data_IF_354384267899
#
_entry.id   IF_354384267899
#
_cell.length_a   1.000
_cell.length_b   1.000
_cell.length_c   1.000
_cell.angle_alpha   90.00
_cell.angle_beta   90.00
_cell.angle_gamma   90.00
#
_symmetry.space_group_name_H-M   'P 1'
#
loop_
_entity.id
_entity.type
_entity.pdbx_description
1 polymer ?
#
# COMPACT_ATOMS: atom_id res chain seq x y z
N UNK A 1 63.64 44.65 -32.22
CA UNK A 1 63.26 44.20 -30.58
C UNK A 1 61.36 43.44 -30.51
N UNK A 2 61.34 42.88 -31.61
CA UNK A 2 60.06 41.82 -31.67
C UNK A 2 60.17 40.70 -31.85
N UNK A 3 60.84 39.98 -31.73
CA UNK A 3 60.67 38.40 -32.00
C UNK A 3 60.55 37.54 -30.50
N UNK A 4 61.03 37.83 -29.35
CA UNK A 4 61.16 37.21 -28.03
C UNK A 4 59.53 37.30 -27.73
N UNK A 5 59.02 38.27 -28.24
CA UNK A 5 57.28 38.33 -27.09
C UNK A 5 56.33 37.36 -28.04
N UNK A 6 56.58 37.17 -28.90
CA UNK A 6 56.05 35.85 -29.63
C UNK A 6 55.83 34.61 -29.24
N UNK A 7 56.97 33.96 -28.88
CA UNK A 7 57.29 32.57 -28.33
C UNK A 7 56.66 32.45 -26.48
N UNK A 8 57.20 33.68 -25.75
CA UNK A 8 56.57 33.20 -24.70
C UNK A 8 54.98 33.09 -24.31
N UNK A 9 54.64 33.96 -25.05
CA UNK A 9 52.91 34.05 -25.10
C UNK A 9 52.57 32.26 -25.96
N UNK A 10 53.09 31.90 -26.68
CA UNK A 10 52.74 30.20 -27.28
C UNK A 10 53.30 29.44 -26.31
N UNK A 11 54.28 29.65 -25.31
CA UNK A 11 54.40 28.59 -24.53
C UNK A 11 53.49 28.70 -23.33
N UNK A 12 53.21 29.74 -22.92
CA UNK A 12 51.70 30.53 -21.95
C UNK A 12 51.03 29.51 -22.62
N UNK A 13 50.33 29.70 -23.71
CA UNK A 13 49.30 29.31 -24.14
C UNK A 13 49.25 27.49 -24.01
N UNK A 14 50.37 27.14 -24.50
CA UNK A 14 50.54 25.15 -24.19
C UNK A 14 50.76 24.81 -22.96
N UNK A 15 51.14 25.55 -21.50
CA UNK A 15 50.80 25.67 -20.57
C UNK A 15 49.72 25.44 -19.90
N UNK A 16 48.82 26.28 -20.49
CA UNK A 16 47.25 26.36 -19.93
C UNK A 16 46.42 25.36 -20.97
N UNK A 17 46.75 24.89 -22.15
CA UNK A 17 45.73 23.91 -22.89
C UNK A 17 46.53 22.71 -22.21
N UNK A 18 47.31 22.43 -21.81
CA UNK A 18 47.48 21.19 -20.99
C UNK A 18 46.99 21.14 -19.51
N UNK A 19 47.40 22.35 -18.80
CA UNK A 19 46.61 22.33 -17.46
C UNK A 19 45.15 21.62 -17.41
N UNK A 20 44.04 22.66 -18.86
CA UNK A 20 43.13 22.45 -18.81
C UNK A 20 42.36 20.97 -19.31
N UNK A 21 43.35 20.09 -20.11
CA UNK A 21 43.38 18.58 -20.33
C UNK A 21 43.36 18.05 -19.15
N UNK A 22 44.20 18.42 -18.35
CA UNK A 22 44.57 17.83 -17.07
C UNK A 22 43.31 17.80 -16.16
N UNK A 23 42.62 18.90 -16.53
CA UNK A 23 41.08 18.83 -14.87
C UNK A 23 39.65 18.57 -15.67
N UNK A 24 40.40 17.99 -17.09
CA UNK A 24 38.97 17.23 -17.52
C UNK A 24 39.19 16.06 -16.96
N UNK A 25 40.31 15.27 -17.37
CA UNK A 25 40.65 13.38 -17.42
C UNK A 25 40.58 13.63 -16.08
N UNK A 26 40.75 14.34 -14.59
CA UNK A 26 40.49 13.98 -13.26
C UNK A 26 39.24 14.02 -12.84
N UNK A 27 37.90 14.77 -13.52
CA UNK A 27 37.02 15.22 -13.13
C UNK A 27 36.25 13.72 -13.84
N UNK A 28 36.57 13.56 -14.96
CA UNK A 28 36.00 12.56 -15.64
C UNK A 28 36.01 10.91 -14.57
N UNK A 29 37.01 10.95 -14.67
CA UNK A 29 37.94 9.64 -13.46
C UNK A 29 37.05 9.35 -12.39
N UNK A 30 36.81 10.48 -11.34
CA UNK A 30 36.30 10.76 -10.29
C UNK A 30 34.90 10.55 -10.65
N UNK A 31 33.82 10.68 -11.67
CA UNK A 31 32.73 10.06 -11.55
C UNK A 31 32.28 9.23 -11.98
N UNK A 32 33.30 8.25 -12.62
CA UNK A 32 32.92 6.82 -13.09
C UNK A 32 33.02 6.29 -11.79
N UNK A 33 34.42 6.07 -11.11
CA UNK A 33 34.46 5.58 -9.41
C UNK A 33 33.18 6.20 -8.95
N UNK A 34 32.39 6.94 -8.61
CA UNK A 34 31.55 7.51 -7.92
C UNK A 34 30.07 6.25 -8.50
N UNK A 35 29.97 6.42 -9.98
CA UNK A 35 28.81 5.60 -10.81
C UNK A 35 28.88 4.42 -10.23
N UNK A 36 30.17 3.53 -10.35
CA UNK A 36 30.57 1.84 -9.90
C UNK A 36 30.13 1.89 -8.33
N UNK A 37 30.65 2.47 -7.53
CA UNK A 37 29.81 2.43 -6.08
C UNK A 37 28.11 2.98 -5.92
N UNK A 38 27.79 3.78 -6.07
CA UNK A 38 26.46 3.68 -6.04
C UNK A 38 25.65 2.61 -7.50
N UNK A 39 26.36 2.39 -8.29
CA UNK A 39 25.45 0.76 -9.13
C UNK A 39 25.68 -0.24 -7.88
N UNK A 40 26.61 -0.83 -7.40
CA UNK A 40 26.58 -1.89 -6.55
C UNK A 40 26.11 -1.70 -4.97
N UNK A 41 26.30 -0.58 -4.48
CA UNK A 41 25.16 -0.45 -3.16
C UNK A 41 23.40 -0.56 -3.57
N UNK A 42 23.06 -0.14 -4.38
CA UNK A 42 21.86 -0.19 -4.77
C UNK A 42 20.60 -1.74 -5.47
N UNK A 43 21.80 -2.71 -5.62
CA UNK A 43 21.12 -4.07 -5.96
C UNK A 43 21.09 -4.84 -4.10
N UNK A 44 22.10 -4.48 -3.47
CA UNK A 44 22.21 -5.12 -2.14
C UNK A 44 21.60 -4.54 -1.20
N UNK A 45 20.99 -3.27 -1.44
CA UNK A 45 19.78 -2.50 -0.20
C UNK A 45 18.34 -2.72 -0.71
N UNK A 46 18.31 -3.12 -1.91
CA UNK A 46 17.22 -3.52 -2.59
C UNK A 46 16.78 -5.17 -1.74
N UNK A 47 17.85 -6.25 -2.12
CA UNK A 47 17.84 -7.22 -1.63
C UNK A 47 17.38 -7.02 -0.07
N UNK A 48 18.25 -6.69 0.64
CA UNK A 48 18.06 -6.44 2.40
C UNK A 48 16.65 -5.99 2.81
N UNK A 49 16.20 -4.50 2.04
CA UNK A 49 14.67 -4.37 1.52
C UNK A 49 13.65 -5.52 1.61
N UNK A 50 13.67 -6.28 0.58
CA UNK A 50 13.18 -7.41 -0.05
C UNK A 50 12.56 -8.40 1.12
N UNK A 51 14.22 -8.63 1.66
CA UNK A 51 14.22 -9.60 3.29
C UNK A 51 13.46 -8.87 4.40
N UNK A 52 13.42 -7.68 4.30
CA UNK A 52 12.84 -7.04 5.50
C UNK A 52 11.29 -7.25 5.19
N UNK A 53 10.79 -6.99 3.92
CA UNK A 53 9.72 -7.21 3.62
C UNK A 53 8.82 -8.24 4.06
N UNK A 54 9.45 -8.96 3.03
CA UNK A 54 8.86 -10.61 3.39
C UNK A 54 8.76 -10.92 4.74
N UNK A 55 9.62 -10.91 5.68
CA UNK A 55 9.81 -10.88 7.37
C UNK A 55 8.61 -10.27 7.36
N UNK A 56 7.95 -9.37 7.29
CA UNK A 56 6.46 -8.52 7.90
C UNK A 56 5.56 -9.30 7.63
N UNK A 57 5.78 -9.63 5.91
CA UNK A 57 4.15 -10.38 5.55
C UNK A 57 4.57 -12.01 6.11
N UNK A 58 5.73 -12.45 6.28
CA UNK A 58 5.61 -13.55 7.03
C UNK A 58 4.41 -13.85 8.49
N UNK A 59 5.39 -12.58 9.11
CA UNK A 59 4.66 -12.70 10.91
C UNK A 59 3.43 -12.40 10.46
N UNK A 60 3.09 -11.01 9.44
CA UNK A 60 1.23 -10.79 9.79
C UNK A 60 0.56 -12.09 9.36
N UNK A 61 1.28 -13.01 8.33
CA UNK A 61 0.17 -14.20 8.40
C UNK A 61 0.27 -15.26 9.62
N UNK A 62 1.30 -15.30 10.19
CA UNK A 62 1.62 -16.42 11.07
C UNK A 62 0.30 -15.59 12.67
N UNK A 63 0.64 -14.39 12.61
CA UNK A 63 -0.97 -13.96 13.51
C UNK A 63 -1.80 -13.64 13.09
N UNK A 64 -1.90 -13.88 12.20
CA UNK A 64 -3.42 -13.65 11.36
C UNK A 64 -4.03 -15.13 11.87
N UNK A 65 -3.27 -16.47 11.48
CA UNK A 65 -4.01 -17.79 12.25
C UNK A 65 -3.67 -18.09 13.47
N UNK A 66 -3.18 -17.31 14.58
CA UNK A 66 -3.17 -17.12 15.72
C UNK A 66 -4.94 -15.93 16.18
N UNK A 67 -4.96 -15.52 15.28
CA UNK A 67 -6.27 -14.46 15.09
C UNK A 67 -5.92 -13.41 16.10
N UNK A 68 -4.81 -13.27 15.67
CA UNK A 68 -3.69 -11.82 16.24
C UNK A 68 -4.26 -10.49 14.61
N UNK A 69 -5.53 -10.33 14.71
CA UNK A 69 -5.80 -9.17 13.74
C UNK A 69 -4.95 -8.09 14.22
N UNK A 70 -5.18 -7.50 15.25
CA UNK A 70 -4.13 -6.21 15.42
C UNK A 70 -2.64 -6.12 14.98
N UNK A 71 -2.25 -7.35 15.42
CA UNK A 71 -1.02 -7.69 15.44
C UNK A 71 -0.51 -8.27 13.63
N UNK A 72 -1.42 -8.72 13.24
CA UNK A 72 -1.30 -9.21 11.67
C UNK A 72 -1.48 -7.64 10.58
N UNK A 73 -2.24 -6.72 11.29
CA UNK A 73 -2.47 -5.55 10.78
C UNK A 73 -1.50 -4.62 10.76
N UNK A 74 -0.99 -4.46 11.95
CA UNK A 74 0.13 -3.59 12.17
C UNK A 74 1.38 -4.18 11.12
N UNK A 75 1.60 -5.38 11.23
CA UNK A 75 2.82 -5.82 10.04
C UNK A 75 2.58 -4.93 8.43
N UNK A 76 1.05 -5.70 8.21
CA UNK A 76 0.96 -5.49 7.01
C UNK A 76 1.07 -3.84 6.61
N UNK A 77 0.77 -2.78 7.41
CA UNK A 77 0.76 -1.77 7.69
C UNK A 77 2.70 -1.33 7.57
N UNK A 78 3.05 -1.88 8.18
CA UNK A 78 4.61 -1.44 7.89
C UNK A 78 5.06 -1.96 6.59
N UNK A 79 4.73 -3.13 5.58
CA UNK A 79 5.10 -3.32 4.46
C UNK A 79 4.38 -2.37 3.48
N UNK A 80 3.89 -1.82 3.81
CA UNK A 80 2.96 -0.66 2.82
C UNK A 80 3.85 0.50 3.36
N UNK A 81 4.28 1.05 4.26
CA UNK A 81 5.52 1.92 4.41
C UNK A 81 6.40 1.86 3.93
N UNK A 82 6.92 0.59 3.72
CA UNK A 82 8.32 0.31 3.41
C UNK A 82 8.29 0.19 1.77
N UNK A 83 7.28 -0.30 0.95
CA UNK A 83 7.24 -0.89 -0.01
C UNK A 83 7.02 0.42 -0.37
N UNK A 84 6.41 1.21 -0.61
CA UNK A 84 5.62 2.68 -0.89
C UNK A 84 4.64 2.46 -2.10
N UNK A 85 4.92 2.20 -4.00
CA UNK A 85 4.06 2.00 -4.44
C UNK A 85 4.66 0.79 -5.65
N UNK A 86 5.39 0.15 -4.50
CA UNK A 86 6.33 -0.65 -5.30
C UNK A 86 5.55 -2.60 -4.86
N UNK A 87 5.35 -3.64 -5.19
CA UNK A 87 5.27 -4.74 -4.53
C UNK A 87 6.72 -5.16 -3.66
N UNK A 88 5.86 -5.54 -2.24
CA UNK A 88 4.76 -6.23 -1.99
C UNK A 88 3.71 -5.35 -1.05
N UNK A 89 3.64 -4.27 -1.39
CA UNK A 89 2.35 -3.11 -1.32
C UNK A 89 1.05 -4.03 -1.66
N UNK A 90 1.13 -4.45 -2.77
CA UNK A 90 -0.34 -4.92 -3.21
C UNK A 90 -0.60 -6.07 -2.42
N UNK A 91 -0.23 -6.85 -2.00
CA UNK A 91 -0.24 -7.91 -1.10
C UNK A 91 -0.43 -7.62 0.81
N UNK A 92 -0.06 -6.84 0.83
CA UNK A 92 -0.40 -6.40 2.00
C UNK A 92 -1.38 -5.40 2.16
N UNK A 93 -2.04 -4.46 1.16
CA UNK A 93 -3.14 -4.06 1.03
C UNK A 93 -4.44 -5.25 0.75
N UNK A 94 -4.26 -6.65 -0.01
CA UNK A 94 -5.36 -7.30 0.10
C UNK A 94 -5.63 -8.01 1.59
N UNK A 95 -4.17 -8.10 2.51
CA UNK A 95 -4.28 -8.75 3.56
C UNK A 95 -5.20 -8.15 4.65
N UNK A 96 -4.92 -6.53 4.43
CA UNK A 96 -5.44 -5.71 5.23
C UNK A 96 -7.27 -5.66 4.71
N UNK A 97 -7.28 -5.82 3.57
CA UNK A 97 -9.04 -5.73 3.10
C UNK A 97 -9.55 -7.54 3.78
N UNK A 98 -8.47 -8.62 3.80
CA UNK A 98 -9.39 -9.73 4.26
C UNK A 98 -9.23 -9.64 5.86
N UNK A 99 -8.36 -9.26 7.03
CA UNK A 99 -8.47 -9.26 8.19
C UNK A 99 -9.97 -8.46 8.80
N UNK A 100 -10.11 -7.40 7.88
CA UNK A 100 -11.44 -6.87 7.79
C UNK A 100 -12.45 -7.69 7.59
N UNK A 101 -12.70 -8.20 6.65
CA UNK A 101 -13.39 -9.27 6.41
C UNK A 101 -13.43 -9.95 6.96
N UNK A 102 -12.71 -10.42 8.16
CA UNK A 102 -12.49 -11.40 8.67
C UNK A 102 -13.74 -11.63 9.62
N UNK A 103 -14.82 -13.26 9.71
CA UNK A 103 -15.65 -13.26 10.36
C UNK A 103 -15.14 -13.30 12.10
N UNK A 104 -14.25 -13.71 12.55
CA UNK A 104 -13.71 -14.05 13.55
C UNK A 104 -12.97 -12.76 14.15
N UNK A 105 -12.95 -11.90 13.59
CA UNK A 105 -12.46 -9.76 13.65
C UNK A 105 -13.32 -9.75 14.42
N UNK A 106 -13.08 -9.29 15.69
CA UNK A 106 -14.01 -7.99 16.76
C UNK A 106 -14.34 -6.24 16.28
N UNK A 107 -13.22 -6.38 15.50
CA UNK A 107 -13.09 -5.22 14.62
C UNK A 107 -13.68 -5.34 13.02
N UNK A 108 -14.52 -6.39 12.61
CA UNK A 108 -14.97 -6.71 11.49
C UNK A 108 -15.62 -5.37 11.07
N UNK A 109 -15.13 -5.00 9.54
CA UNK A 109 -15.78 -3.47 8.50
C UNK A 109 -15.74 -3.67 7.38
N UNK A 110 -16.72 -4.09 6.93
CA UNK A 110 -16.66 -4.48 5.74
C UNK A 110 -16.46 -3.40 4.39
N UNK A 111 -16.98 -2.23 4.93
CA UNK A 111 -16.96 -0.67 4.28
C UNK A 111 -15.32 -0.84 4.27
N UNK A 112 -14.90 -0.80 4.98
CA UNK A 112 -12.67 -0.90 5.63
C UNK A 112 -12.48 -1.88 4.98
N UNK A 113 -12.96 -3.02 4.28
CA UNK A 113 -12.21 -4.07 3.96
C UNK A 113 -12.52 -3.59 2.11
N UNK A 114 -13.63 -3.63 1.85
CA UNK A 114 -13.99 -3.10 0.42
C UNK A 114 -13.02 -1.39 0.15
N UNK A 115 -12.71 -0.68 0.95
CA UNK A 115 -11.93 0.10 1.05
C UNK A 115 -10.56 -0.22 0.65
N UNK A 116 -10.05 -0.68 1.51
CA UNK A 116 -8.78 -1.57 1.21
C UNK A 116 -8.73 -2.67 -0.44
N UNK A 117 -8.99 -3.03 -0.82
CA UNK A 117 -9.65 -3.62 -2.08
C UNK A 117 -9.71 -2.73 -3.22
N UNK A 118 -10.12 -1.65 -2.94
CA UNK A 118 -10.79 -0.80 -4.02
C UNK A 118 -8.92 0.15 -4.14
N UNK A 119 -8.45 0.41 -3.15
CA UNK A 119 -7.30 0.86 -2.88
C UNK A 119 -6.26 0.23 -3.99
N UNK A 120 -6.09 -1.12 -3.27
CA UNK A 120 -5.42 -1.99 -4.52
C UNK A 120 -5.69 -2.25 -5.82
N UNK A 121 -6.58 -2.32 -6.36
CA UNK A 121 -6.92 -2.15 -7.77
C UNK A 121 -6.66 -1.00 -8.25
N UNK A 122 -6.64 0.23 -7.60
CA UNK A 122 -6.72 1.68 -8.04
C UNK A 122 -4.64 1.69 -7.93
N UNK A 123 -4.18 1.27 -7.15
CA UNK A 123 -2.88 1.64 -6.81
C UNK A 123 -1.60 0.77 -7.48
N UNK A 124 -2.55 -0.38 -7.44
CA UNK A 124 -1.57 -1.63 -8.53
C UNK A 124 -2.45 -2.53 -9.20
N UNK A 125 -2.28 -1.89 -10.38
CA UNK A 125 -3.70 -2.02 -11.47
C UNK A 125 -3.30 -3.82 -12.30
N UNK A 126 -1.58 -3.79 -11.92
CA UNK A 126 -1.11 -5.09 -12.48
C UNK A 126 -0.64 -6.09 -11.33
N UNK A 127 -1.34 -5.92 -10.18
CA UNK A 127 -1.09 -6.96 -9.19
C UNK A 127 -1.98 -8.07 -9.42
N UNK A 128 -1.20 -9.41 -9.29
CA UNK A 128 -2.27 -10.83 -9.20
C UNK A 128 -3.36 -10.77 -8.39
N UNK A 129 -3.41 -9.79 -7.38
CA UNK A 129 -4.61 -9.48 -6.41
C UNK A 129 -5.86 -9.01 -7.02
N UNK A 130 -5.78 -8.66 -8.07
CA UNK A 130 -6.47 -7.45 -8.31
C UNK A 130 -8.20 -8.05 -9.25
N UNK A 131 -8.00 -9.33 -9.42
CA UNK A 131 -9.34 -10.16 -9.80
C UNK A 131 -9.85 -10.69 -8.61
N UNK A 132 -9.05 -11.02 -7.58
CA UNK A 132 -9.12 -11.26 -6.43
C UNK A 132 -10.11 -10.37 -5.10
N UNK A 133 -9.42 -9.36 -5.39
CA UNK A 133 -9.70 -7.44 -4.86
C UNK A 133 -11.58 -7.61 -5.98
N UNK A 134 -11.34 -7.48 -6.97
CA UNK A 134 -12.87 -7.55 -7.07
C UNK A 134 -13.75 -8.48 -6.79
N UNK A 135 -13.25 -9.78 -6.72
CA UNK A 135 -14.64 -10.36 -6.40
C UNK A 135 -15.29 -10.20 -4.79
N UNK A 136 -13.80 -9.98 -3.84
CA UNK A 136 -14.42 -9.72 -2.75
C UNK A 136 -14.86 -8.43 -2.61
N UNK A 137 -14.44 -7.22 -3.24
CA UNK A 137 -15.78 -6.20 -3.20
C UNK A 137 -16.96 -6.30 -3.28
N UNK A 138 -17.22 -6.98 -4.20
CA UNK A 138 -18.92 -7.47 -4.84
C UNK A 138 -19.31 -8.34 -3.73
N UNK A 139 -18.62 -9.24 -3.27
CA UNK A 139 -19.53 -10.14 -2.15
C UNK A 139 -19.43 -9.14 -1.04
N UNK A 140 -18.78 -8.28 -0.62
CA UNK A 140 -19.11 -7.73 0.57
C UNK A 140 -19.86 -6.55 0.93
N UNK A 141 -20.14 -6.47 -0.59
CA UNK A 141 -20.99 -4.85 -0.95
C UNK A 141 -22.10 -5.70 -1.27
N UNK A 142 -22.65 -7.26 -1.63
CA UNK A 142 -23.94 -7.64 -1.47
C UNK A 142 -24.23 -8.02 -0.01
N UNK A 143 -23.50 -8.62 0.99
CA UNK A 143 -23.48 -8.55 2.55
C UNK A 143 -23.95 -7.39 3.17
N UNK A 144 -23.32 -6.05 2.68
CA UNK A 144 -24.09 -5.14 3.24
C UNK A 144 -25.75 -4.66 2.97
N UNK A 145 -26.00 -5.01 1.28
CA UNK A 145 -27.27 -4.77 1.22
C UNK A 145 -27.96 -5.65 1.82
N UNK A 146 -27.65 -7.10 1.75
CA UNK A 146 -28.41 -7.75 2.19
C UNK A 146 -28.45 -7.45 4.39
N UNK A 147 -27.75 -6.96 4.53
CA UNK A 147 -27.94 -6.93 6.28
C UNK A 147 -28.77 -5.38 6.04
N UNK A 148 -28.39 -4.59 5.52
CA UNK A 148 -29.40 -3.04 5.55
C UNK A 148 -30.89 -4.03 5.03
N UNK A 149 -30.86 -5.20 4.14
CA UNK A 149 -32.65 -5.79 4.11
C UNK A 149 -32.89 -6.03 5.19
N UNK A 150 -32.44 -7.20 5.88
CA UNK A 150 -32.47 -7.72 7.18
C UNK A 150 -32.75 -6.79 8.16
N UNK A 151 -32.60 -5.88 8.06
CA UNK A 151 -32.31 -4.65 9.53
C UNK A 151 -34.29 -3.83 9.40
N UNK A 152 -33.94 -3.38 7.66
CA UNK A 152 -35.55 -3.15 7.40
C UNK A 152 -36.40 -3.88 7.69
N UNK A 153 -36.31 -5.25 7.09
CA UNK A 153 -37.40 -6.02 7.24
C UNK A 153 -37.76 -6.59 8.73
N UNK A 154 -36.64 -6.34 9.83
CA UNK A 154 -37.30 -6.61 11.34
C UNK A 154 -37.89 -5.62 11.97
N UNK A 155 -37.43 -4.65 11.43
CA UNK A 155 -38.36 -3.09 11.29
C UNK A 155 -39.64 -3.47 11.43
N UNK A 156 -39.90 -3.84 9.96
CA UNK A 156 -41.18 -3.82 9.54
C UNK A 156 -42.31 -4.76 10.37
N UNK A 157 -41.44 -6.05 10.85
CA UNK A 157 -42.00 -7.17 11.67
C UNK A 157 -42.29 -6.25 12.93
N UNK A 158 -41.79 -5.62 13.40
CA UNK A 158 -41.74 -4.72 14.74
C UNK A 158 -42.79 -3.87 14.69
N UNK A 159 -43.11 -2.98 13.78
CA UNK A 159 -43.94 -2.30 13.39
C UNK A 159 -45.50 -3.02 13.75
N UNK A 160 -45.50 -3.96 12.85
CA UNK A 160 -46.48 -5.17 12.71
C UNK A 160 -47.10 -5.55 13.71
N UNK A 161 -46.00 -5.84 14.61
CA UNK A 161 -46.09 -6.38 15.89
C UNK A 161 -47.15 -5.10 16.86
N UNK A 162 -46.60 -4.36 16.68
CA UNK A 162 -46.76 -2.90 17.70
C UNK A 162 -48.56 -2.55 17.22
N UNK A 163 -48.80 -2.74 15.94
CA UNK A 163 -50.26 -2.26 15.59
C UNK A 163 -51.24 -3.91 15.75
N UNK A 164 -50.52 -4.83 15.68
CA UNK A 164 -51.73 -5.93 16.16
C UNK A 164 -51.72 -5.35 17.62
N UNK A 165 -50.67 -5.72 18.63
CA UNK A 165 -51.06 -5.26 19.75
C UNK A 165 -52.40 -3.70 20.28
N UNK A 166 -51.64 -2.46 19.48
CA UNK A 166 -53.23 -1.70 19.48
C UNK A 166 -54.65 -2.01 18.95
N UNK A 167 -54.03 -2.92 18.28
CA UNK A 167 -56.01 -3.56 17.57
C UNK A 167 -56.42 -4.44 18.65
N UNK A 168 -55.76 -5.49 18.99
CA UNK A 168 -56.33 -6.33 20.67
C UNK A 168 -56.61 -5.38 21.61
N UNK A 169 -56.12 -4.49 22.23
CA UNK A 169 -56.23 -3.37 23.21
C UNK A 169 -57.27 -2.94 22.92
N UNK A 170 -57.74 -2.33 21.86
CA UNK A 170 -58.61 -1.18 21.27
C UNK A 170 -60.02 -2.45 21.60
N UNK A 171 -59.92 -4.16 20.52
CA UNK A 171 -61.07 -4.92 21.09
C UNK A 171 -61.50 -5.54 21.85
N UNK A 172 -60.51 -5.35 23.71
CA UNK A 172 -60.46 -5.49 24.86
C UNK A 172 -61.16 -4.13 25.36
N UNK A 173 -61.28 -3.01 25.01
CA UNK A 173 -61.98 -2.01 25.31
C UNK A 173 -63.48 -2.01 25.30
N UNK A 174 -63.12 -2.56 23.95
CA UNK A 174 -64.85 -2.09 23.36
C UNK A 174 -66.01 -3.08 23.99
N UNK A 175 -65.05 -4.06 24.42
CA UNK A 175 -66.26 -5.09 24.85
C UNK A 175 -66.17 -5.07 25.99
N UNK A 176 -66.19 -4.30 27.35
CA UNK A 176 -65.87 -3.79 28.44
C UNK A 176 -67.64 -2.90 28.26
#
# INVERSE_FOLDING_TARGET
MGRKRTRTRKFIYFCIVNLICFATIGCAALNEKQRIQVKDEEPQKREETSKILSGHLLRARKLLEQRDYDGSFKENQKVLSLAGQNPPGDEALFNLGLIYAHNGNPKKDYGKSIGFFKKLTKDYPQSPFVVQARIWTGILQENEKLNQTIQRLNQVIEESKQVDIEIEEKKREKAK
#
